data_IF_861755716817
#
_entry.id   IF_861755716817
#
_cell.length_a   1.000
_cell.length_b   1.000
_cell.length_c   1.000
_cell.angle_alpha   90.00
_cell.angle_beta   90.00
_cell.angle_gamma   90.00
#
_symmetry.space_group_name_H-M   'P 1'
#
loop_
_entity.id
_entity.type
_entity.pdbx_description
1 polymer ?
#
# COMPACT_ATOMS: atom_id res chain seq x y z
N UNK A 1 -17.54 14.85 16.93
CA UNK A 1 -16.16 15.07 16.07
C UNK A 1 -15.87 15.94 14.91
N UNK A 2 -16.05 16.48 14.47
CA UNK A 2 -15.66 17.41 13.58
C UNK A 2 -14.34 16.51 12.76
N UNK A 3 -14.88 16.59 11.09
CA UNK A 3 -13.56 15.79 10.11
C UNK A 3 -12.23 16.50 10.46
N UNK A 4 -12.24 17.99 10.66
CA UNK A 4 -10.77 18.94 10.87
C UNK A 4 -10.61 18.56 12.42
N UNK A 5 -11.03 17.95 13.21
CA UNK A 5 -10.71 17.68 14.91
C UNK A 5 -10.18 16.25 14.83
N UNK A 6 -10.65 15.62 13.78
CA UNK A 6 -10.65 14.17 13.67
C UNK A 6 -8.86 14.12 13.35
N UNK A 7 -8.76 14.77 12.29
CA UNK A 7 -7.84 15.11 10.89
C UNK A 7 -6.73 15.50 11.87
N UNK A 8 -7.02 16.40 13.17
CA UNK A 8 -5.63 16.82 13.57
C UNK A 8 -4.99 15.96 14.56
N UNK A 9 -5.86 16.00 15.24
CA UNK A 9 -5.70 14.71 16.72
C UNK A 9 -5.25 13.63 15.66
N UNK A 10 -5.35 12.59 14.68
CA UNK A 10 -4.60 11.74 13.76
C UNK A 10 -3.27 11.85 13.63
N UNK A 11 -3.45 13.40 12.69
CA UNK A 11 -2.00 13.79 12.98
C UNK A 11 -0.82 13.82 13.92
N UNK A 12 -1.45 14.39 14.83
CA UNK A 12 -0.71 14.75 16.05
C UNK A 12 -0.28 12.97 16.64
N UNK A 13 -0.95 12.31 16.72
CA UNK A 13 -0.70 10.33 17.24
C UNK A 13 0.43 9.42 16.39
N UNK A 14 -0.29 10.41 14.71
CA UNK A 14 0.49 9.28 13.86
C UNK A 14 1.70 9.82 13.31
N UNK A 15 1.74 11.26 13.05
CA UNK A 15 2.57 11.80 12.26
C UNK A 15 2.22 11.96 10.85
N UNK A 16 1.04 11.13 10.52
CA UNK A 16 0.49 11.47 9.24
C UNK A 16 -1.05 11.69 8.81
N UNK A 17 -1.03 11.85 7.79
CA UNK A 17 -3.06 12.00 7.84
C UNK A 17 -3.53 10.86 7.57
N UNK A 18 -4.92 10.79 7.58
CA UNK A 18 -5.30 9.51 8.02
C UNK A 18 -5.22 8.53 6.53
N UNK A 19 -5.49 9.68 5.40
CA UNK A 19 -5.13 9.08 4.04
C UNK A 19 -3.96 8.35 3.57
N UNK A 20 -2.55 8.97 3.96
CA UNK A 20 -1.57 8.88 4.05
C UNK A 20 -1.28 7.47 4.64
N UNK A 21 -1.74 7.60 5.71
CA UNK A 21 -1.69 6.46 6.51
C UNK A 21 -2.32 5.18 5.98
N UNK A 22 -3.81 5.38 6.10
CA UNK A 22 -4.41 4.15 5.28
C UNK A 22 -3.71 3.44 3.57
N UNK A 23 -3.20 4.43 3.15
CA UNK A 23 -2.29 3.88 2.16
C UNK A 23 -1.01 3.65 2.27
N UNK A 24 -0.40 3.91 3.13
CA UNK A 24 1.00 2.85 3.99
C UNK A 24 0.63 1.45 4.28
N UNK A 25 -0.55 1.61 4.90
CA UNK A 25 -1.09 0.27 5.55
C UNK A 25 -1.34 -0.98 4.73
N UNK A 26 -1.92 -0.36 3.40
CA UNK A 26 -2.60 -1.07 2.10
C UNK A 26 -1.38 -1.62 1.49
N UNK A 27 -0.32 -0.51 1.27
CA UNK A 27 1.06 -1.49 0.69
C UNK A 27 1.77 -1.91 1.43
N UNK A 28 1.85 -1.81 2.72
CA UNK A 28 2.75 -3.33 3.86
C UNK A 28 1.66 -4.38 3.40
N UNK A 29 0.60 -4.00 3.11
CA UNK A 29 -0.50 -5.25 3.20
C UNK A 29 -0.50 -6.42 2.11
N UNK A 30 0.01 -5.61 0.77
CA UNK A 30 0.49 -5.75 -0.67
C UNK A 30 1.95 -6.39 -0.83
N UNK A 31 2.95 -5.31 -0.14
CA UNK A 31 3.99 -6.08 0.17
C UNK A 31 3.84 -7.97 0.78
N UNK A 32 3.41 -7.97 1.83
CA UNK A 32 3.01 -9.22 2.42
C UNK A 32 2.16 -10.30 1.44
N UNK A 33 1.24 -9.84 0.78
CA UNK A 33 0.69 -10.91 -0.37
C UNK A 33 1.40 -11.07 -2.01
N UNK A 34 2.36 -10.02 -2.23
CA UNK A 34 3.25 -10.53 -2.74
C UNK A 34 4.56 -11.21 -2.39
N UNK A 35 4.63 -11.54 -1.30
CA UNK A 35 5.91 -12.28 -0.88
C UNK A 35 5.10 -13.68 -0.60
N UNK A 36 3.66 -13.89 0.54
CA UNK A 36 3.22 -15.07 0.39
C UNK A 36 2.10 -15.81 -0.43
N UNK A 37 2.04 -15.47 -1.81
CA UNK A 37 1.00 -15.64 -2.63
C UNK A 37 1.19 -15.23 -4.35
N UNK A 38 0.97 -16.21 -4.70
CA UNK A 38 0.69 -16.71 -6.22
C UNK A 38 -0.36 -15.66 -6.88
N UNK A 39 -1.10 -14.78 -6.22
CA UNK A 39 -2.13 -13.20 -7.22
C UNK A 39 -1.40 -13.16 -7.61
N UNK A 40 -2.36 -12.11 -9.17
CA UNK A 40 -1.46 -12.13 -9.76
C UNK A 40 -1.56 -9.74 -8.98
N UNK A 41 -0.91 -9.46 -9.62
CA UNK A 41 -0.49 -7.58 -9.15
C UNK A 41 -2.20 -7.12 -8.74
N UNK A 42 -2.73 -7.71 -9.95
CA UNK A 42 -4.34 -6.65 -9.82
C UNK A 42 -4.80 -7.49 -9.28
N UNK A 43 -4.93 -9.03 -8.78
CA UNK A 43 -5.39 -9.21 -7.73
C UNK A 43 -5.77 -9.02 -6.43
N UNK A 44 -4.14 -8.30 -6.14
CA UNK A 44 -3.67 -7.69 -4.76
C UNK A 44 -4.23 -6.14 -4.74
N UNK A 45 -3.73 -5.26 -6.22
CA UNK A 45 -4.32 -4.21 -6.25
C UNK A 45 -5.95 -4.11 -5.46
N UNK A 46 -6.95 -4.66 -5.96
CA UNK A 46 -7.88 -5.18 -5.83
C UNK A 46 -8.29 -5.40 -4.20
N UNK A 47 -7.59 -6.23 -3.69
CA UNK A 47 -7.13 -6.80 -2.40
C UNK A 47 -6.92 -5.86 -1.37
N UNK A 48 -5.96 -5.17 -1.79
CA UNK A 48 -5.72 -4.30 -1.00
C UNK A 48 -6.26 -2.55 -0.95
N UNK A 49 -7.13 -2.81 -2.09
CA UNK A 49 -8.18 -1.93 -2.05
C UNK A 49 -7.69 -0.64 -2.74
N UNK A 50 -6.86 -0.60 -3.62
CA UNK A 50 -6.34 0.59 -4.37
C UNK A 50 -7.63 1.07 -5.57
N UNK A 51 -8.33 -0.04 -6.15
CA UNK A 51 -9.66 0.00 -6.99
C UNK A 51 -8.88 0.63 -8.64
N UNK A 52 -7.58 0.80 -8.70
CA UNK A 52 -6.79 0.84 -9.53
C UNK A 52 -5.35 -0.21 -10.12
N UNK A 53 -4.95 -0.80 -10.46
CA UNK A 53 -3.95 -1.58 -10.48
C UNK A 53 -2.43 -0.76 -11.34
N UNK A 54 -2.91 0.80 -11.81
CA UNK A 54 -2.15 1.60 -12.11
C UNK A 54 -1.63 2.28 -11.21
N UNK A 55 -2.66 2.62 -10.34
CA UNK A 55 -2.43 3.36 -8.95
C UNK A 55 -1.84 2.54 -7.93
N UNK A 56 -2.30 1.39 -7.88
CA UNK A 56 -1.41 0.45 -6.93
C UNK A 56 0.34 0.76 -7.20
N UNK A 57 0.47 0.32 -8.91
CA UNK A 57 1.93 0.07 -8.77
C UNK A 57 2.37 1.65 -8.75
N UNK A 58 2.01 2.43 -8.98
CA UNK A 58 2.65 4.12 -8.87
C UNK A 58 3.02 4.39 -7.55
N UNK A 59 1.95 4.06 -6.57
CA UNK A 59 1.95 4.29 -5.04
C UNK A 59 3.26 3.21 -4.44
N UNK A 60 3.08 2.13 -4.79
CA UNK A 60 4.45 0.83 -4.61
C UNK A 60 5.66 1.30 -5.10
N UNK A 61 5.30 1.30 -6.08
CA UNK A 61 7.07 2.07 -6.68
C UNK A 61 7.79 3.38 -5.90
N UNK A 62 6.47 4.16 -5.47
CA UNK A 62 7.04 5.46 -5.14
C UNK A 62 7.30 4.90 -3.38
N UNK A 63 6.73 4.08 -2.64
CA UNK A 63 6.79 3.91 -1.37
C UNK A 63 8.42 2.80 -1.05
N UNK A 64 8.30 1.61 -2.21
CA UNK A 64 9.69 0.66 -1.93
C UNK A 64 10.52 0.59 -3.03
N UNK A 65 10.39 2.06 -3.64
CA UNK A 65 11.60 1.85 -5.32
C UNK A 65 11.62 1.19 -5.97
N UNK A 66 10.44 0.03 -6.27
CA UNK A 66 10.94 -0.98 -7.10
C UNK A 66 9.32 -1.12 -7.18
N UNK A 67 8.98 -1.77 -8.62
CA UNK A 67 7.41 -1.93 -9.35
C UNK A 67 6.95 -3.48 -8.39
N UNK A 68 5.51 -3.90 -7.97
CA UNK A 68 5.37 -5.08 -7.99
C UNK A 68 5.77 -6.36 -8.16
N UNK A 69 5.89 -6.03 -9.41
CA UNK A 69 6.58 -7.43 -10.07
C UNK A 69 7.81 -7.78 -10.05
N UNK A 70 8.71 -6.57 -9.30
CA UNK A 70 9.89 -6.82 -9.76
C UNK A 70 10.32 -7.03 -7.89
N UNK A 71 9.72 -6.50 -7.25
CA UNK A 71 9.72 -6.91 -5.97
C UNK A 71 9.29 -8.58 -5.45
N UNK A 72 8.24 -8.93 -5.85
CA UNK A 72 7.75 -10.17 -6.32
C UNK A 72 9.16 -11.51 -6.78
N UNK A 73 9.56 -10.97 -7.91
CA UNK A 73 10.85 -11.43 -8.50
C UNK A 73 11.90 -11.84 -7.46
N UNK A 74 12.16 -11.19 -6.61
CA UNK A 74 13.68 -10.83 -5.82
C UNK A 74 13.29 -11.96 -4.66
N UNK A 75 11.97 -11.92 -4.39
CA UNK A 75 11.95 -12.76 -3.47
C UNK A 75 11.43 -14.45 -3.53
N UNK A 76 11.01 -14.25 -4.98
CA UNK A 76 10.73 -15.77 -5.29
C UNK A 76 12.41 -16.52 -6.08
N UNK A 77 13.40 -15.55 -6.69
CA UNK A 77 14.43 -15.77 -6.54
C UNK A 77 15.37 -16.04 -4.95
N UNK A 78 14.68 -16.11 -4.05
CA UNK A 78 15.94 -16.57 -2.45
C UNK A 78 14.87 -17.83 -2.24
#
# INVERSE_FOLDING_TARGET
MSQRSFVRAFRETTGATPAAWVRSRRLDEARRLLERSDASIDQIADACGFGSPVTFRQNFAAAFGSTPSSYRRRFDAR
#
